data_IF_123205455697
#
_entry.id   IF_123205455697
#
_cell.length_a   1.000
_cell.length_b   1.000
_cell.length_c   1.000
_cell.angle_alpha   90.00
_cell.angle_beta   90.00
_cell.angle_gamma   90.00
#
_symmetry.space_group_name_H-M   'P 1'
#
loop_
_entity.id
_entity.type
_entity.pdbx_description
1 polymer ?
#
# COMPACT_ATOMS: atom_id res chain seq x y z
N UNK A 1 5.57 -6.34 -13.49
CA UNK A 1 4.89 -5.77 -13.33
C UNK A 1 3.46 -6.19 -12.64
N UNK A 2 3.38 -5.98 -11.43
CA UNK A 2 2.50 -6.89 -10.69
C UNK A 2 1.28 -5.66 -10.42
N UNK A 3 0.13 -6.34 -9.71
CA UNK A 3 -0.56 -5.97 -8.89
C UNK A 3 -1.15 -6.24 -8.18
N UNK A 4 -1.04 -6.15 -6.57
CA UNK A 4 -1.09 -7.06 -5.51
C UNK A 4 -2.74 -6.50 -4.86
N UNK A 5 -3.56 -7.14 -4.02
CA UNK A 5 -4.51 -6.33 -3.10
C UNK A 5 -3.52 -6.48 -1.70
N UNK A 6 -4.44 -5.40 -1.03
CA UNK A 6 -3.78 -5.46 0.63
C UNK A 6 -4.95 -4.71 1.39
N UNK A 7 -4.44 -5.26 2.98
CA UNK A 7 -5.22 -3.77 3.47
C UNK A 7 -4.21 -2.44 3.84
N UNK A 8 -5.02 -1.85 4.31
CA UNK A 8 -4.06 -0.72 4.57
C UNK A 8 -4.20 -0.79 6.00
N UNK A 9 -2.95 -0.80 6.55
CA UNK A 9 -2.68 -1.13 8.39
C UNK A 9 -1.96 0.20 9.21
N UNK A 10 -1.73 1.17 8.25
CA UNK A 10 -1.05 2.60 9.04
C UNK A 10 -0.42 3.42 7.70
N UNK A 11 -0.76 5.10 8.12
CA UNK A 11 -0.23 5.48 6.73
C UNK A 11 0.20 7.11 7.72
N UNK A 12 1.32 7.72 6.98
CA UNK A 12 2.58 8.64 7.31
C UNK A 12 2.22 9.75 6.44
N UNK A 13 1.62 10.51 6.96
CA UNK A 13 1.14 11.47 5.92
C UNK A 13 2.23 12.43 5.50
N UNK A 14 3.69 12.23 6.65
CA UNK A 14 4.65 13.04 6.27
C UNK A 14 5.42 12.95 5.65
N UNK A 15 6.06 11.62 5.32
CA UNK A 15 6.44 10.62 4.09
C UNK A 15 5.58 10.50 3.03
N UNK A 16 4.58 10.28 3.35
CA UNK A 16 3.81 9.86 2.29
C UNK A 16 3.53 8.54 1.68
N UNK A 17 3.96 7.48 3.07
CA UNK A 17 3.94 6.30 2.74
C UNK A 17 3.20 5.23 4.06
N UNK A 18 2.75 4.35 3.41
CA UNK A 18 1.89 3.18 4.06
C UNK A 18 2.77 1.99 4.83
N UNK A 19 1.83 1.40 5.58
CA UNK A 19 2.05 -0.34 6.30
C UNK A 19 0.77 -0.94 5.65
N UNK A 20 1.13 -2.00 4.67
CA UNK A 20 0.19 -2.63 4.49
C UNK A 20 0.40 -4.21 4.34
N UNK A 21 -0.46 -4.59 4.76
CA UNK A 21 -0.85 -6.07 4.68
C UNK A 21 -1.23 -6.60 3.51
N UNK A 22 -0.23 -7.66 3.20
CA UNK A 22 -0.66 -8.40 1.58
C UNK A 22 -1.71 -9.01 1.73
N UNK A 23 -2.49 -9.29 0.94
CA UNK A 23 -3.75 -10.41 1.01
C UNK A 23 -3.28 -11.55 0.85
N UNK A 24 -3.86 -12.40 1.53
CA UNK A 24 -3.35 -13.94 1.74
C UNK A 24 -2.13 -14.51 2.74
N UNK A 25 -1.77 -13.01 2.94
CA UNK A 25 -0.89 -13.77 4.17
C UNK A 25 -1.06 -12.86 5.51
N UNK A 26 -1.13 -13.51 6.52
CA UNK A 26 -1.30 -13.20 7.50
C UNK A 26 -0.04 -12.40 8.83
N UNK A 27 0.71 -13.21 8.23
CA UNK A 27 2.50 -12.45 8.38
C UNK A 27 3.10 -11.55 7.39
N UNK A 28 2.91 -11.05 6.26
CA UNK A 28 3.42 -10.64 5.58
C UNK A 28 2.88 -9.09 5.68
N UNK A 29 3.91 -7.89 6.31
CA UNK A 29 3.51 -6.52 6.44
C UNK A 29 4.65 -6.11 5.52
N UNK A 30 4.06 -5.09 4.97
CA UNK A 30 5.07 -3.81 3.81
C UNK A 30 5.09 -2.87 4.44
N UNK A 31 6.11 -2.29 5.02
CA UNK A 31 6.69 -0.76 5.57
C UNK A 31 6.73 0.05 4.80
N UNK A 32 6.53 1.33 4.87
CA UNK A 32 7.27 2.21 3.96
C UNK A 32 6.75 2.29 2.60
N UNK A 33 5.80 1.52 2.12
CA UNK A 33 5.14 1.84 0.96
C UNK A 33 4.98 3.37 1.09
N UNK A 34 5.22 3.16 -0.26
CA UNK A 34 5.25 4.86 -1.22
C UNK A 34 3.89 5.00 -1.65
N UNK A 35 2.93 5.99 -1.71
CA UNK A 35 1.25 6.36 -1.74
C UNK A 35 1.53 7.60 -2.62
N UNK A 36 1.13 7.47 -3.64
CA UNK A 36 0.22 7.94 -4.74
C UNK A 36 0.00 9.03 -4.52
N UNK A 37 0.44 10.43 -4.73
CA UNK A 37 0.31 11.86 -4.55
C UNK A 37 -1.21 12.30 -4.54
N UNK A 38 -2.02 11.40 -5.92
CA UNK A 38 -3.17 11.80 -6.23
C UNK A 38 -3.96 11.13 -5.45
N UNK A 39 -3.94 10.42 -4.39
CA UNK A 39 -4.54 9.93 -2.98
C UNK A 39 -4.78 10.80 -1.69
N UNK A 40 -5.90 11.09 -1.72
CA UNK A 40 -5.90 11.94 -0.59
C UNK A 40 -5.92 11.56 0.82
N UNK A 41 -4.95 12.34 1.48
CA UNK A 41 -4.65 11.03 2.89
C UNK A 41 -5.84 11.09 3.96
N UNK A 42 -6.97 11.96 3.90
CA UNK A 42 -8.34 11.43 4.36
C UNK A 42 -8.72 10.09 3.76
N UNK A 43 -8.17 9.53 2.77
CA UNK A 43 -8.57 8.61 2.33
C UNK A 43 -8.06 6.92 2.72
N UNK A 44 -6.66 7.57 3.50
CA UNK A 44 -6.07 6.37 3.57
C UNK A 44 -6.11 6.21 5.61
N UNK A 45 -7.53 5.67 5.49
CA UNK A 45 -8.04 5.03 6.75
C UNK A 45 -7.53 3.38 7.02
N UNK A 46 -7.21 2.93 8.05
CA UNK A 46 -6.62 1.72 8.79
C UNK A 46 -7.82 0.94 8.29
N UNK A 47 -7.62 -0.45 7.36
CA UNK A 47 -8.75 -1.23 7.27
C UNK A 47 -9.30 -1.70 5.91
N UNK A 48 -9.04 -0.22 5.22
CA UNK A 48 -10.21 -0.44 3.77
C UNK A 48 -8.32 -0.96 2.89
N UNK A 49 -9.26 -1.52 1.60
CA UNK A 49 -8.05 -2.21 0.82
C UNK A 49 -7.69 -1.43 -0.42
N UNK A 50 -6.40 -1.81 -0.68
CA UNK A 50 -5.25 -1.12 -1.63
C UNK A 50 -5.12 -1.88 -2.60
N UNK A 51 -4.89 -1.43 -3.36
CA UNK A 51 -4.13 -2.01 -4.35
C UNK A 51 -2.54 -0.90 -4.55
N UNK A 52 -1.45 -2.53 -4.76
CA UNK A 52 -0.25 -2.20 -4.74
C UNK A 52 0.23 -2.40 -6.52
N UNK A 53 0.84 -1.83 -6.65
CA UNK A 53 1.36 -1.77 -7.89
C UNK A 53 3.11 -2.18 -7.78
N UNK A 54 3.54 -3.04 -8.34
CA UNK A 54 4.93 -3.65 -8.47
C UNK A 54 5.63 -3.26 -9.29
N UNK A 55 6.28 -2.88 -9.46
CA UNK A 55 6.91 -2.30 -10.71
C UNK A 55 8.21 -3.73 -11.05
N UNK A 56 8.86 -3.96 -10.53
CA UNK A 56 9.54 -4.76 -10.21
C UNK A 56 9.39 -6.61 -9.78
N UNK A 57 9.16 -7.23 -10.13
CA UNK A 57 8.62 -8.91 -9.25
C UNK A 57 9.90 -9.15 -8.22
N UNK A 58 10.65 -8.75 -8.93
CA UNK A 58 11.89 -9.32 -7.98
C UNK A 58 12.01 -8.53 -6.71
N UNK A 59 12.19 -7.06 -6.91
CA UNK A 59 12.05 -6.10 -5.78
C UNK A 59 10.57 -5.48 -5.56
N UNK A 60 10.34 -6.16 -3.66
CA UNK A 60 9.33 -5.80 -2.88
C UNK A 60 9.61 -4.38 -2.56
N UNK A 61 10.27 -3.68 -2.77
CA UNK A 61 10.50 -2.33 -2.15
C UNK A 61 9.91 -1.57 -3.43
N UNK A 62 10.17 -2.03 -4.59
CA UNK A 62 9.38 -0.92 -6.21
C UNK A 62 7.87 -1.05 -5.78
N UNK A 63 7.18 -0.80 -5.15
CA UNK A 63 5.91 -0.68 -4.56
C UNK A 63 5.28 0.44 -4.79
N UNK A 64 3.81 0.93 -5.39
CA UNK A 64 3.12 2.28 -5.08
C UNK A 64 1.62 1.22 -4.54
N UNK A 65 0.94 2.37 -3.89
CA UNK A 65 -0.24 2.48 -3.22
C UNK A 65 -0.57 3.12 -4.25
N UNK A 66 -1.45 2.66 -5.54
CA UNK A 66 -2.03 3.23 -6.38
C UNK A 66 -3.94 3.35 -6.27
N UNK A 67 -4.34 2.96 -5.85
CA UNK A 67 -5.64 3.04 -5.40
C UNK A 67 -6.16 2.53 -3.85
N UNK A 68 -6.85 3.05 -3.33
CA UNK A 68 -7.79 2.70 -1.74
C UNK A 68 -9.09 2.72 -1.82
N UNK A 69 -9.77 1.95 -1.44
CA UNK A 69 -11.58 1.56 -1.25
C UNK A 69 -11.81 0.59 -0.05
N UNK A 70 -12.93 0.55 0.28
CA UNK A 70 -13.76 0.00 1.25
C UNK A 70 -14.23 -1.04 1.09
#
# INVERSE_FOLDING_TARGET
MEIRRGILRGFNAGSYTATVQVAGSIATWLTGVAVARNIDSAEMVEGRSVALLQFDASNPDDMVVCAVWE
#
